data_IF_719922537754
#
_entry.id   IF_719922537754
#
_cell.length_a   1.000
_cell.length_b   1.000
_cell.length_c   1.000
_cell.angle_alpha   90.00
_cell.angle_beta   90.00
_cell.angle_gamma   90.00
#
_symmetry.space_group_name_H-M   'P 1'
#
loop_
_entity.id
_entity.type
_entity.pdbx_description
1 polymer ?
#
# COMPACT_ATOMS: atom_id res chain seq x y z
N UNK A 1 32.63 43.19 28.88
CA UNK A 1 32.13 43.40 30.20
C UNK A 1 32.17 41.92 30.56
N UNK A 2 32.62 41.47 31.41
CA UNK A 2 32.96 39.97 32.04
C UNK A 2 32.27 40.13 33.52
N UNK A 3 32.33 38.86 34.29
CA UNK A 3 32.07 38.19 35.51
C UNK A 3 30.66 37.55 35.78
N UNK A 4 30.31 36.59 36.26
CA UNK A 4 31.35 35.67 37.51
C UNK A 4 30.81 35.99 38.16
N UNK A 5 29.96 34.30 39.08
CA UNK A 5 30.17 34.03 40.46
C UNK A 5 30.17 32.58 40.07
N UNK A 6 31.16 31.50 40.89
CA UNK A 6 31.65 31.49 42.05
C UNK A 6 30.79 30.83 43.04
N UNK A 7 31.09 29.51 43.36
CA UNK A 7 32.38 29.24 44.39
C UNK A 7 32.22 28.28 44.72
N UNK A 8 33.51 27.40 44.74
CA UNK A 8 34.07 26.26 45.69
C UNK A 8 33.50 25.57 45.96
N UNK A 9 33.86 24.27 46.41
CA UNK A 9 34.39 23.41 47.63
C UNK A 9 34.64 22.38 47.35
N UNK A 10 35.60 21.81 47.32
CA UNK A 10 36.24 20.28 47.64
C UNK A 10 35.89 20.04 49.04
N UNK A 11 36.04 18.79 49.49
CA UNK A 11 36.23 18.25 50.59
C UNK A 11 36.15 16.48 50.25
N UNK A 12 36.62 16.16 50.59
CA UNK A 12 37.26 14.77 51.10
C UNK A 12 36.75 13.75 50.04
N UNK A 13 37.76 13.14 49.21
CA UNK A 13 38.37 11.55 49.43
C UNK A 13 37.88 11.13 50.64
N UNK A 14 37.08 10.45 50.56
CA UNK A 14 36.87 8.71 51.52
C UNK A 14 37.37 8.22 50.40
N UNK A 15 38.87 7.75 50.84
CA UNK A 15 39.07 6.16 49.86
C UNK A 15 38.16 5.03 50.88
N UNK A 16 37.37 4.52 50.37
CA UNK A 16 36.79 2.76 50.61
C UNK A 16 37.82 2.21 50.15
N UNK A 17 39.21 2.10 51.86
CA UNK A 17 39.51 0.75 51.51
C UNK A 17 38.41 -0.25 52.04
N UNK A 18 38.55 -0.97 50.70
CA UNK A 18 37.32 -1.86 50.42
C UNK A 18 37.70 -2.77 49.36
N UNK A 19 38.14 -3.68 49.06
CA UNK A 19 38.43 -5.05 48.14
C UNK A 19 38.68 -4.96 46.41
N UNK A 20 39.45 -5.12 45.99
CA UNK A 20 39.73 -4.97 44.57
C UNK A 20 38.80 -5.81 43.27
N UNK A 21 38.59 -7.28 44.49
CA UNK A 21 37.94 -8.28 43.38
C UNK A 21 36.66 -8.25 43.10
N UNK A 22 36.13 -7.29 43.64
CA UNK A 22 34.27 -6.93 43.41
C UNK A 22 34.16 -6.15 42.26
N UNK A 23 35.18 -4.90 42.02
CA UNK A 23 34.92 -3.94 41.18
C UNK A 23 35.30 -4.55 39.84
N UNK A 24 36.22 -5.40 39.41
CA UNK A 24 36.11 -6.32 38.32
C UNK A 24 35.24 -7.32 37.85
N UNK A 25 34.93 -7.69 39.10
CA UNK A 25 33.37 -8.74 38.40
C UNK A 25 32.43 -7.73 38.12
N UNK A 26 31.86 -6.26 38.57
CA UNK A 26 31.18 -5.50 37.91
C UNK A 26 31.39 -5.13 36.52
N UNK A 27 32.45 -4.73 36.52
CA UNK A 27 33.03 -4.29 34.82
C UNK A 27 33.00 -5.64 34.18
N UNK A 28 33.18 -6.46 34.30
CA UNK A 28 33.62 -7.70 33.44
C UNK A 28 31.67 -8.38 33.41
N UNK A 29 31.08 -8.46 34.64
CA UNK A 29 29.51 -8.31 34.14
C UNK A 29 28.52 -7.38 33.15
N UNK A 30 29.74 -5.78 33.07
CA UNK A 30 28.56 -4.74 32.80
C UNK A 30 29.03 -4.93 31.23
N UNK A 31 30.42 -5.30 31.10
CA UNK A 31 31.02 -5.69 29.63
C UNK A 31 30.44 -7.07 28.98
N UNK A 32 30.24 -7.76 29.59
CA UNK A 32 30.15 -9.21 28.86
C UNK A 32 27.96 -8.86 28.91
N UNK A 33 27.39 -8.03 29.77
CA UNK A 33 25.91 -7.49 29.15
C UNK A 33 26.29 -6.79 27.85
N UNK A 34 26.89 -6.08 27.84
CA UNK A 34 27.23 -4.97 26.59
C UNK A 34 27.19 -5.27 25.34
N UNK A 35 28.14 -6.80 25.54
CA UNK A 35 28.30 -7.39 24.43
C UNK A 35 27.11 -8.27 23.74
N UNK A 36 26.75 -9.07 24.77
CA UNK A 36 25.23 -9.40 25.02
C UNK A 36 24.44 -8.79 24.18
N UNK A 37 24.35 -7.66 24.69
CA UNK A 37 22.96 -6.54 24.34
C UNK A 37 23.41 -5.88 22.40
N UNK A 38 24.59 -6.25 21.95
CA UNK A 38 25.11 -6.12 20.83
C UNK A 38 24.57 -6.96 19.65
N UNK A 39 24.87 -8.25 20.45
CA UNK A 39 24.64 -9.33 19.57
C UNK A 39 22.83 -10.00 19.66
N UNK A 40 22.46 -9.36 20.70
CA UNK A 40 20.70 -9.18 20.91
C UNK A 40 20.10 -8.15 19.88
N UNK A 41 20.86 -7.16 19.55
CA UNK A 41 20.27 -6.09 18.94
C UNK A 41 20.58 -6.21 17.11
N UNK A 42 21.72 -6.99 17.07
CA UNK A 42 21.88 -7.57 15.63
C UNK A 42 21.06 -8.38 15.10
N UNK A 43 20.44 -9.62 16.21
CA UNK A 43 19.61 -10.60 16.19
C UNK A 43 18.40 -10.12 15.78
N UNK A 44 17.87 -9.17 16.59
CA UNK A 44 16.56 -8.47 16.29
C UNK A 44 16.65 -7.38 15.15
N UNK A 45 18.06 -6.83 14.35
CA UNK A 45 17.76 -6.16 13.42
C UNK A 45 17.91 -6.65 12.26
N UNK A 46 18.13 -8.08 12.65
CA UNK A 46 17.74 -9.22 10.96
C UNK A 46 16.62 -10.08 11.54
N UNK A 47 16.34 -9.97 12.59
CA UNK A 47 14.84 -10.84 12.46
C UNK A 47 13.69 -9.39 12.01
N UNK A 48 13.68 -8.05 12.50
CA UNK A 48 12.86 -7.15 11.83
C UNK A 48 13.32 -7.04 10.15
N UNK A 49 14.22 -6.92 9.57
CA UNK A 49 14.44 -7.08 8.44
C UNK A 49 13.91 -8.42 7.59
N UNK A 50 13.40 -9.44 8.08
CA UNK A 50 13.50 -10.82 7.89
C UNK A 50 11.53 -10.37 8.21
N UNK A 51 11.39 -9.84 8.88
CA UNK A 51 9.86 -9.43 8.82
C UNK A 51 9.17 -8.74 7.68
N UNK A 52 9.85 -7.65 7.53
CA UNK A 52 9.78 -6.67 6.52
C UNK A 52 9.90 -7.21 5.12
N UNK A 53 10.70 -8.34 4.78
CA UNK A 53 11.02 -8.82 3.26
C UNK A 53 9.27 -9.68 3.24
N UNK A 54 8.97 -10.18 4.41
CA UNK A 54 8.01 -10.97 3.82
C UNK A 54 6.12 -10.36 4.16
N UNK A 55 6.65 -9.05 4.19
CA UNK A 55 5.30 -8.08 4.37
C UNK A 55 4.73 -7.60 2.85
N UNK A 56 6.29 -7.50 2.05
CA UNK A 56 5.72 -7.11 0.59
C UNK A 56 5.50 -8.12 -0.14
N UNK A 57 4.63 -9.07 0.06
CA UNK A 57 3.72 -9.69 -0.86
C UNK A 57 3.41 -8.83 -2.10
N UNK A 58 4.10 -9.41 -3.36
CA UNK A 58 3.19 -8.50 -4.31
C UNK A 58 1.86 -8.72 -4.53
N UNK A 59 1.06 -7.21 -3.97
CA UNK A 59 -0.23 -7.35 -4.34
C UNK A 59 -0.61 -7.83 -5.69
N UNK A 60 -0.19 -9.36 -5.94
CA UNK A 60 -1.17 -10.07 -6.86
C UNK A 60 -2.26 -9.24 -7.56
N UNK A 61 -1.66 -8.21 -8.67
CA UNK A 61 -2.83 -7.97 -9.43
C UNK A 61 -3.27 -8.34 -10.16
N UNK A 62 -4.22 -9.24 -9.91
CA UNK A 62 -5.02 -10.50 -10.60
C UNK A 62 -5.50 -9.80 -11.36
N UNK A 63 -4.47 -9.94 -12.34
CA UNK A 63 -5.37 -9.84 -14.17
C UNK A 63 -6.49 -11.41 -14.20
N UNK A 64 -7.27 -11.20 -13.37
CA UNK A 64 -8.19 -12.20 -13.59
C UNK A 64 -8.52 -11.81 -14.74
N UNK A 65 -8.61 -12.15 -15.93
CA UNK A 65 -9.92 -12.53 -16.65
C UNK A 65 -10.91 -12.28 -16.83
N UNK A 66 -11.17 -11.05 -17.04
CA UNK A 66 -12.60 -11.06 -16.73
C UNK A 66 -13.72 -10.94 -18.05
N UNK A 67 -14.57 -12.10 -18.38
CA UNK A 67 -15.16 -12.47 -19.51
C UNK A 67 -16.41 -11.33 -19.36
N UNK A 68 -16.11 -10.33 -19.94
CA UNK A 68 -17.27 -8.93 -19.97
C UNK A 68 -18.05 -9.45 -20.83
N UNK A 69 -18.19 -10.64 -21.47
CA UNK A 69 -19.52 -10.83 -21.51
C UNK A 69 -20.53 -11.79 -20.69
N UNK A 70 -19.95 -11.84 -19.55
CA UNK A 70 -20.50 -12.79 -18.17
C UNK A 70 -21.05 -10.92 -17.23
N UNK A 71 -20.67 -10.39 -17.33
CA UNK A 71 -21.15 -8.75 -16.76
C UNK A 71 -22.32 -8.26 -16.67
N UNK A 72 -23.02 -8.23 -15.72
CA UNK A 72 -24.33 -7.90 -15.15
C UNK A 72 -24.33 -6.20 -15.69
N UNK A 73 -25.19 -5.98 -16.13
CA UNK A 73 -25.80 -4.16 -15.89
C UNK A 73 -25.80 -3.70 -14.29
N UNK A 74 -25.80 -4.26 -13.33
CA UNK A 74 -25.91 -4.42 -11.96
C UNK A 74 -24.22 -4.31 -11.14
N UNK A 75 -23.57 -5.12 -11.64
CA UNK A 75 -21.87 -5.19 -11.68
C UNK A 75 -21.34 -4.26 -12.07
N UNK A 76 -21.88 -3.62 -13.33
CA UNK A 76 -21.27 -2.43 -14.16
C UNK A 76 -21.31 -1.38 -13.88
N UNK A 77 -23.03 -0.79 -13.09
CA UNK A 77 -22.96 0.12 -11.84
C UNK A 77 -23.02 0.18 -11.16
N UNK A 78 -22.25 -1.01 -10.08
CA UNK A 78 -21.56 -1.10 -8.99
C UNK A 78 -20.14 -0.38 -8.92
N UNK A 79 -19.34 -1.06 -10.15
CA UNK A 79 -18.08 -0.82 -10.50
C UNK A 79 -17.83 0.51 -11.09
N UNK A 80 -18.03 1.94 -9.72
CA UNK A 80 -17.88 3.24 -10.23
C UNK A 80 -16.25 3.13 -10.72
N UNK A 81 -15.65 3.00 -9.85
CA UNK A 81 -14.27 3.04 -10.44
C UNK A 81 -13.35 2.90 -11.80
N UNK A 82 -14.01 1.50 -12.29
CA UNK A 82 -13.79 1.17 -13.30
C UNK A 82 -14.80 1.36 -14.70
N UNK A 83 -15.74 1.83 -14.41
CA UNK A 83 -17.00 2.16 -15.12
C UNK A 83 -16.21 3.17 -16.93
N UNK A 84 -15.14 4.07 -16.32
CA UNK A 84 -14.57 4.55 -17.84
C UNK A 84 -13.91 3.60 -19.10
N UNK A 85 -13.16 2.81 -18.37
CA UNK A 85 -12.31 1.90 -18.47
C UNK A 85 -12.90 0.82 -19.02
N UNK A 86 -14.09 0.55 -18.78
CA UNK A 86 -15.38 -0.35 -19.21
C UNK A 86 -15.72 0.08 -20.31
N UNK A 87 -16.34 1.42 -20.14
CA UNK A 87 -17.36 2.07 -21.80
C UNK A 87 -16.04 2.28 -22.29
N UNK A 88 -14.23 2.68 -22.69
CA UNK A 88 -13.72 2.73 -23.57
C UNK A 88 -13.03 1.23 -24.24
N UNK A 89 -13.59 0.37 -23.02
CA UNK A 89 -13.30 -0.98 -23.51
C UNK A 89 -14.66 -1.39 -24.33
N UNK A 90 -15.76 -0.94 -23.95
CA UNK A 90 -16.52 -1.05 -25.27
C UNK A 90 -16.92 -0.65 -26.69
N UNK A 91 -16.56 0.75 -26.20
CA UNK A 91 -16.18 1.69 -27.82
C UNK A 91 -15.20 0.88 -28.43
N UNK A 92 -13.86 0.15 -27.88
CA UNK A 92 -13.05 -0.41 -29.06
C UNK A 92 -13.37 -1.80 -29.07
N UNK A 93 -14.35 -2.34 -28.42
CA UNK A 93 -15.03 -3.69 -29.08
C UNK A 93 -15.86 -3.73 -30.41
N UNK A 94 -16.85 -2.06 -30.27
CA UNK A 94 -17.66 -1.88 -31.30
C UNK A 94 -17.19 -1.31 -32.57
N UNK A 95 -16.26 -0.55 -32.72
CA UNK A 95 -14.69 0.05 -33.33
C UNK A 95 -14.08 -1.42 -34.08
N UNK A 96 -13.78 -2.12 -33.29
CA UNK A 96 -13.27 -3.73 -33.73
C UNK A 96 -14.21 -4.58 -34.86
N UNK A 97 -15.51 -4.46 -34.14
CA UNK A 97 -16.43 -4.79 -35.02
C UNK A 97 -16.81 -4.13 -36.51
N UNK A 98 -16.75 -2.75 -36.11
CA UNK A 98 -18.04 -2.16 -37.28
C UNK A 98 -16.30 -1.63 -38.30
N UNK A 99 -14.94 -1.51 -37.69
CA UNK A 99 -13.72 -1.32 -38.69
C UNK A 99 -14.02 0.15 -38.44
N UNK A 100 -14.72 0.99 -37.50
CA UNK A 100 -14.00 2.48 -37.13
C UNK A 100 -12.87 2.60 -36.23
N UNK A 101 -12.00 3.83 -36.89
CA UNK A 101 -10.90 4.12 -36.11
C UNK A 101 -11.17 5.43 -35.56
N UNK A 102 -11.93 6.22 -35.62
CA UNK A 102 -12.50 7.44 -34.87
C UNK A 102 -13.22 7.46 -33.79
N UNK A 103 -12.18 8.00 -32.78
CA UNK A 103 -12.73 8.66 -31.60
C UNK A 103 -13.83 9.98 -31.43
N UNK A 104 -15.09 9.92 -30.94
CA UNK A 104 -15.56 10.94 -31.14
C UNK A 104 -16.77 11.29 -29.26
N UNK A 105 -16.02 12.23 -28.53
CA UNK A 105 -17.00 12.85 -27.64
C UNK A 105 -18.46 12.88 -27.43
N UNK A 106 -18.90 13.26 -29.12
CA UNK A 106 -20.52 12.89 -29.12
C UNK A 106 -20.47 11.81 -28.63
N UNK A 107 -19.89 10.92 -29.18
CA UNK A 107 -20.58 9.26 -29.19
C UNK A 107 -20.13 8.77 -28.26
N UNK A 108 -19.40 9.26 -27.49
CA UNK A 108 -18.69 8.58 -25.76
C UNK A 108 -19.73 9.00 -24.69
N UNK A 109 -20.15 10.24 -24.97
CA UNK A 109 -21.15 10.96 -23.69
C UNK A 109 -23.11 10.21 -24.41
N UNK A 110 -23.30 10.01 -25.47
CA UNK A 110 -24.00 8.81 -25.63
C UNK A 110 -24.21 7.57 -25.64
N UNK A 111 -23.03 6.82 -25.70
CA UNK A 111 -23.02 5.75 -25.21
C UNK A 111 -23.06 5.71 -23.84
N UNK A 112 -21.90 6.49 -23.45
CA UNK A 112 -21.88 6.65 -21.71
C UNK A 112 -23.63 6.32 -21.07
N UNK A 113 -24.33 7.50 -21.37
CA UNK A 113 -25.57 7.47 -21.28
C UNK A 113 -26.72 6.27 -21.83
N UNK A 114 -26.14 6.19 -22.65
CA UNK A 114 -27.27 4.76 -22.53
C UNK A 114 -26.76 3.49 -22.25
N UNK A 115 -25.64 3.38 -22.14
CA UNK A 115 -24.94 2.26 -20.83
C UNK A 115 -25.66 2.27 -19.25
N UNK A 116 -25.78 3.34 -19.27
CA UNK A 116 -26.31 3.97 -17.87
C UNK A 116 -27.38 3.97 -17.56
N UNK A 117 -28.10 4.23 -18.33
CA UNK A 117 -29.79 4.60 -18.52
C UNK A 117 -30.33 3.01 -19.07
N UNK A 118 -29.93 1.99 -19.68
CA UNK A 118 -30.59 1.14 -20.21
C UNK A 118 -29.94 -0.32 -18.80
N UNK A 119 -28.88 -0.10 -17.98
CA UNK A 119 -28.10 -0.61 -16.74
C UNK A 119 -28.95 -0.37 -15.78
N UNK A 120 -29.56 1.01 -15.85
CA UNK A 120 -30.46 1.14 -14.37
C UNK A 120 -31.92 0.78 -14.43
N UNK A 121 -32.55 0.28 -15.81
CA UNK A 121 -33.68 -0.28 -15.72
C UNK A 121 -33.71 -1.67 -15.71
N UNK A 122 -32.29 -2.23 -16.33
CA UNK A 122 -32.37 -3.87 -16.50
C UNK A 122 -31.30 -4.60 -15.56
N UNK A 123 -31.00 -4.35 -14.13
CA UNK A 123 -30.02 -4.98 -13.52
C UNK A 123 -29.42 -6.14 -14.04
N UNK A 124 -30.33 -7.24 -14.30
CA UNK A 124 -30.02 -9.21 -14.48
C UNK A 124 -29.81 -8.71 -16.01
N UNK A 125 -29.88 -8.17 -16.60
CA UNK A 125 -29.57 -8.11 -17.92
C UNK A 125 -27.31 -7.82 -18.04
N UNK A 126 -26.63 -8.65 -18.76
CA UNK A 126 -25.70 -8.10 -19.35
C UNK A 126 -25.21 -6.92 -20.26
N UNK A 127 -24.05 -6.60 -19.92
CA UNK A 127 -23.12 -5.33 -20.94
C UNK A 127 -23.44 -5.43 -21.87
N UNK A 128 -23.72 -6.69 -22.85
CA UNK A 128 -23.72 -6.86 -23.94
C UNK A 128 -24.64 -6.90 -24.61
N UNK A 129 -26.31 -7.14 -23.89
CA UNK A 129 -27.57 -6.76 -23.97
C UNK A 129 -27.42 -5.40 -23.93
N UNK A 130 -26.76 -4.69 -23.18
CA UNK A 130 -27.17 -3.66 -23.66
C UNK A 130 -26.18 -2.53 -24.92
N UNK A 131 -25.16 -3.55 -25.09
CA UNK A 131 -24.35 -3.07 -26.48
C UNK A 131 -24.83 -2.89 -27.50
N UNK A 132 -25.76 -4.03 -27.86
CA UNK A 132 -26.65 -4.25 -28.87
C UNK A 132 -28.05 -3.70 -28.49
N UNK A 133 -28.43 -3.11 -27.64
CA UNK A 133 -29.54 -2.29 -27.82
C UNK A 133 -28.94 -0.58 -27.86
N UNK A 134 -27.72 -0.42 -28.25
CA UNK A 134 -27.28 0.96 -28.72
C UNK A 134 -28.05 1.40 -30.10
N UNK A 135 -28.94 2.40 -29.75
CA UNK A 135 -29.36 2.92 -31.03
C UNK A 135 -28.35 3.65 -32.19
N UNK A 136 -28.83 3.27 -33.19
CA UNK A 136 -27.57 3.74 -34.51
C UNK A 136 -27.63 5.24 -34.66
#
# INVERSE_FOLDING_TARGET
>A
MPAACGESSAFAGHSPQGQPHEYLRIIWVTFKYQLETEEMMKKYLLAALTVVMLGAAPFAAHAAEQDVAKITCKEFLADKQNISMMVMWIDGYMSGKSGNTSISDQWMEKLGTHLGTYCAKNPAKTIMDAIEAVPE
#
